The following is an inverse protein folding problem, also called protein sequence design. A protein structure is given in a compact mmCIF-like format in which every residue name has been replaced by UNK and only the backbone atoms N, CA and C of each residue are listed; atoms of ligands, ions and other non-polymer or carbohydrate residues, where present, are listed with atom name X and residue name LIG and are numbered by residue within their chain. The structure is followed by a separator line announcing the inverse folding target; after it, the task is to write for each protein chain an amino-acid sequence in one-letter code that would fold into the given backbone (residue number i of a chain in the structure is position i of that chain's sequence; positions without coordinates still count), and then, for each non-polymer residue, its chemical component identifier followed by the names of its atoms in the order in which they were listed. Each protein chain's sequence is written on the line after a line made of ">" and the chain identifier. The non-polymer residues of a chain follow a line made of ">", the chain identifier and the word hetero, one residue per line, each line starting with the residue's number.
data_IF_812602546927
#
_entry.id   IF_812602546927
#
_cell.length_a   1.000
_cell.length_b   1.000
_cell.length_c   1.000
_cell.angle_alpha   90.00
_cell.angle_beta   90.00
_cell.angle_gamma   90.00
#
_symmetry.space_group_name_H-M   'P 1'
#
loop_
_entity.id
_entity.type
_entity.pdbx_description
1 polymer ?
#
# COMPACT_ATOMS: atom_id res chain seq x y z
N UNK A 1 -5.17 16.42 13.67
CA UNK A 1 -5.65 15.15 12.75
C UNK A 1 -6.75 16.05 11.63
N UNK A 2 -6.06 15.67 10.37
CA UNK A 2 -7.17 16.42 9.19
C UNK A 2 -8.44 16.03 9.32
N UNK A 3 -9.37 16.47 8.85
CA UNK A 3 -10.66 15.78 9.14
C UNK A 3 -11.38 14.86 8.11
N UNK A 4 -10.39 14.18 7.52
CA UNK A 4 -10.62 13.12 7.13
C UNK A 4 -9.68 11.54 6.92
N UNK A 5 -9.13 11.71 8.73
CA UNK A 5 -9.03 10.82 9.46
C UNK A 5 -10.23 10.04 10.37
N UNK A 6 -11.61 9.47 9.20
CA UNK A 6 -12.32 8.97 10.01
C UNK A 6 -13.00 7.82 9.72
N UNK A 7 -12.99 6.86 10.62
CA UNK A 7 -13.00 5.61 10.45
C UNK A 7 -14.26 5.54 9.26
N UNK A 8 -13.93 4.62 7.83
CA UNK A 8 -15.19 4.23 6.97
C UNK A 8 -14.76 5.49 5.69
N UNK A 9 -13.59 6.24 6.20
CA UNK A 9 -13.86 7.66 5.16
C UNK A 9 -11.72 7.74 4.68
N UNK A 10 -12.05 6.48 2.99
CA UNK A 10 -10.70 6.15 2.75
C UNK A 10 -10.45 7.81 1.83
N UNK A 11 -9.26 8.34 2.40
CA UNK A 11 -8.65 9.43 1.61
C UNK A 11 -7.94 9.07 0.29
N UNK A 12 -8.43 9.46 -0.98
CA UNK A 12 -7.93 8.72 -2.28
C UNK A 12 -7.26 9.87 -3.06
N UNK A 13 -7.47 11.49 -2.71
CA UNK A 13 -6.94 12.78 -3.19
C UNK A 13 -7.62 13.80 -2.88
N UNK A 14 -7.23 14.42 -3.81
CA UNK A 14 -7.88 15.92 -3.89
C UNK A 14 -8.35 16.05 -5.39
N UNK A 15 -9.28 16.96 -5.00
CA UNK A 15 -10.18 17.46 -6.29
C UNK A 15 -9.14 17.97 -7.49
N UNK A 16 -9.12 17.70 -8.81
CA UNK A 16 -8.43 18.75 -9.75
C UNK A 16 -8.44 19.01 -11.16
N UNK A 17 -8.34 20.60 -11.05
CA UNK A 17 -9.77 20.97 -12.16
C UNK A 17 -8.60 20.97 -13.32
N UNK A 18 -9.43 20.18 -14.50
CA UNK A 18 -9.15 20.00 -15.83
C UNK A 18 -8.58 21.82 -16.39
N UNK A 19 -9.53 22.83 -15.94
CA UNK A 19 -9.34 23.28 -16.95
C UNK A 19 -8.70 24.77 -16.79
N UNK A 20 -8.38 24.72 -15.53
CA UNK A 20 -6.96 25.21 -14.94
C UNK A 20 -5.55 25.02 -14.53
N UNK A 21 -5.64 23.43 -14.52
CA UNK A 21 -4.79 22.21 -14.56
C UNK A 21 -4.31 22.94 -13.02
N UNK A 22 -4.94 22.94 -11.84
CA UNK A 22 -4.56 23.48 -10.60
C UNK A 22 -5.74 22.11 -9.66
N UNK A 23 -4.74 21.47 -8.71
CA UNK A 23 -5.49 20.96 -7.73
C UNK A 23 -6.60 21.64 -6.96
N UNK A 24 -7.14 21.36 -6.43
CA UNK A 24 -8.43 21.95 -5.51
C UNK A 24 -8.08 21.75 -4.52
N UNK A 25 -9.15 22.08 -3.11
CA UNK A 25 -9.10 22.11 -2.01
C UNK A 25 -10.15 21.19 -1.83
N UNK A 26 -11.00 20.48 -2.18
CA UNK A 26 -11.89 19.44 -1.95
C UNK A 26 -11.33 18.30 -1.91
N UNK A 27 -11.51 17.57 -0.76
CA UNK A 27 -11.00 16.04 -0.43
C UNK A 27 -12.03 15.28 -1.45
N UNK A 28 -11.09 13.98 -2.28
CA UNK A 28 -12.43 13.02 -2.60
C UNK A 28 -11.68 12.08 -1.14
N UNK A 29 -13.16 11.50 -0.95
CA UNK A 29 -12.84 10.71 0.02
C UNK A 29 -14.06 9.39 -0.72
N UNK A 30 -14.32 7.92 0.01
CA UNK A 30 -14.92 7.25 -0.31
C UNK A 30 -14.73 6.28 0.39
N UNK A 31 -16.54 6.18 0.83
CA UNK A 31 -17.24 5.14 1.71
C UNK A 31 -16.69 4.32 2.02
N UNK A 32 -16.01 3.52 3.13
CA UNK A 32 -15.49 1.58 3.54
C UNK A 32 -16.73 0.78 2.39
N UNK A 33 -18.07 1.07 3.52
CA UNK A 33 -19.14 0.68 2.55
C UNK A 33 -19.75 0.31 1.32
N UNK A 34 -18.77 0.92 0.37
CA UNK A 34 -18.85 0.62 -1.32
C UNK A 34 -18.13 -0.21 -1.65
N UNK A 35 -17.19 -0.91 -0.85
CA UNK A 35 -16.47 -1.99 -0.80
C UNK A 35 -17.00 -3.16 -0.80
N UNK A 36 -17.93 -3.51 -1.01
CA UNK A 36 -18.77 -4.77 -1.02
C UNK A 36 -19.63 -4.54 -2.46
N UNK A 37 -19.02 -3.52 -3.72
CA UNK A 37 -19.00 -3.76 -4.80
C UNK A 37 -17.68 -3.82 -5.67
N UNK A 38 -17.75 -4.23 -6.92
CA UNK A 38 -16.49 -4.15 -7.67
C UNK A 38 -16.35 -2.57 -8.42
N UNK A 39 -14.84 -3.13 -8.44
CA UNK A 39 -14.23 -1.53 -8.81
C UNK A 39 -13.09 -1.33 -10.15
N UNK A 40 -13.07 -0.78 -11.24
CA UNK A 40 -12.23 -1.25 -12.42
C UNK A 40 -11.05 -0.28 -11.69
N UNK A 41 -10.06 -0.11 -11.50
CA UNK A 41 -8.89 0.79 -12.03
C UNK A 41 -7.89 0.94 -13.60
N UNK A 42 -8.29 1.70 -14.86
CA UNK A 42 -7.98 2.15 -15.76
C UNK A 42 -7.08 3.31 -16.08
N UNK A 43 -6.32 2.92 -17.10
CA UNK A 43 -5.48 3.76 -17.36
C UNK A 43 -3.98 3.86 -18.40
N UNK A 44 -3.50 4.32 -19.15
CA UNK A 44 -2.07 4.24 -19.41
C UNK A 44 -0.88 4.05 -18.89
N UNK A 45 0.06 3.26 -19.03
CA UNK A 45 1.52 3.74 -18.27
C UNK A 45 1.84 4.65 -17.68
N UNK A 46 2.23 4.76 -16.37
CA UNK A 46 2.33 5.85 -15.85
C UNK A 46 1.11 6.90 -15.60
N UNK A 47 -0.03 6.34 -15.52
CA UNK A 47 -1.26 7.78 -15.07
C UNK A 47 -1.24 7.29 -13.76
N UNK A 48 -0.80 6.47 -12.35
CA UNK A 48 -0.35 6.32 -11.31
C UNK A 48 -1.58 5.86 -10.90
N UNK A 49 -1.72 4.75 -11.67
CA UNK A 49 -3.08 3.60 -11.59
C UNK A 49 -2.60 2.47 -10.29
N UNK A 50 -1.43 2.23 -10.06
CA UNK A 50 -0.64 1.18 -8.99
C UNK A 50 -0.78 2.15 -7.86
N UNK A 51 -0.51 3.75 -8.14
CA UNK A 51 -0.44 4.17 -6.49
C UNK A 51 -1.87 4.53 -6.33
N UNK A 52 -2.82 4.82 -7.12
CA UNK A 52 -4.43 4.88 -5.93
C UNK A 52 -4.80 3.33 -5.79
N UNK A 53 -4.28 2.27 -6.28
CA UNK A 53 -4.72 0.99 -6.08
C UNK A 53 -3.78 0.68 -4.16
N UNK A 54 -2.58 1.48 -4.43
CA UNK A 54 -1.89 1.33 -3.28
C UNK A 54 -2.49 2.26 -2.15
N UNK A 55 -2.66 3.58 -2.54
CA UNK A 55 -4.00 4.36 -1.46
C UNK A 55 -4.99 3.77 -0.71
N UNK A 56 -5.87 3.12 -2.34
CA UNK A 56 -6.86 2.69 -1.09
C UNK A 56 -6.54 1.22 -0.07
N UNK A 57 -5.04 0.59 -0.62
CA UNK A 57 -5.14 -0.49 0.41
C UNK A 57 -4.58 0.10 1.40
N UNK A 58 -3.96 0.82 1.88
CA UNK A 58 -3.34 1.74 2.64
C UNK A 58 -4.48 2.47 3.73
N UNK A 59 -5.60 3.10 3.15
CA UNK A 59 -6.56 3.41 3.73
C UNK A 59 -7.44 1.97 4.06
N UNK A 60 -7.38 1.03 3.75
CA UNK A 60 -8.21 -0.20 3.95
C UNK A 60 -7.54 -1.12 5.21
N UNK A 61 -5.72 -0.87 5.06
CA UNK A 61 -4.98 -1.54 6.15
C UNK A 61 -5.08 -0.25 7.41
N UNK A 62 -5.38 0.98 7.52
CA UNK A 62 -5.78 2.09 8.69
C UNK A 62 -6.79 1.87 9.48
N UNK A 63 -8.24 1.64 8.35
CA UNK A 63 -9.11 1.28 9.13
C UNK A 63 -9.08 -0.48 9.60
N UNK A 64 -8.36 -1.11 9.79
CA UNK A 64 -8.66 -2.76 10.06
C UNK A 64 -9.52 -3.34 9.08
N UNK A 65 -9.61 -3.22 7.59
CA UNK A 65 -9.98 -3.83 6.69
C UNK A 65 -9.33 -4.54 6.07
N UNK A 66 -9.51 -6.04 6.58
CA UNK A 66 -8.73 -7.03 5.49
C UNK A 66 -8.99 -7.07 3.93
N UNK A 67 -7.64 -7.44 3.79
CA UNK A 67 -7.19 -7.35 2.19
C UNK A 67 -6.58 -8.89 1.98
N UNK A 68 -7.63 -8.85 1.13
CA UNK A 68 -6.46 -9.97 -0.18
C UNK A 68 -5.80 -9.49 -1.41
N UNK A 69 -4.76 -9.37 -2.04
CA UNK A 69 -3.63 -8.51 -2.96
C UNK A 69 -3.40 -9.79 -3.78
N UNK A 70 -3.76 -9.84 -5.07
CA UNK A 70 -3.73 -10.72 -5.48
C UNK A 70 -2.81 -9.97 -6.79
N UNK A 71 -1.52 -10.06 -6.56
CA UNK A 71 -0.25 -9.33 -7.64
C UNK A 71 0.53 -10.23 -8.30
N UNK A 72 0.53 -10.65 -9.89
CA UNK A 72 1.15 -11.52 -10.25
C UNK A 72 2.09 -10.46 -10.86
N UNK A 73 2.60 -9.32 -10.64
CA UNK A 73 3.38 -8.39 -11.51
C UNK A 73 4.61 -7.90 -10.02
N UNK A 74 4.16 -7.79 -9.00
CA UNK A 74 5.23 -8.06 -7.70
C UNK A 74 5.38 -6.17 -7.36
N UNK A 75 4.68 -5.47 -7.75
CA UNK A 75 4.34 -3.93 -7.80
C UNK A 75 3.76 -3.81 -6.50
N UNK A 76 3.24 -4.21 -5.98
CA UNK A 76 2.28 -4.01 -4.52
C UNK A 76 3.09 -4.13 -3.31
N UNK A 77 4.11 -4.98 -3.45
CA UNK A 77 5.22 -5.43 -2.30
C UNK A 77 5.86 -4.48 -1.53
N UNK A 78 5.82 -2.74 -2.30
CA UNK A 78 5.95 -1.91 -1.92
C UNK A 78 5.54 -1.31 -0.69
N UNK A 79 4.24 -1.82 -0.65
CA UNK A 79 3.43 -1.35 0.51
C UNK A 79 4.12 -1.75 2.02
N UNK A 80 4.89 -2.82 2.08
CA UNK A 80 5.34 -3.19 3.02
C UNK A 80 6.92 -2.48 3.32
N UNK A 81 6.80 -1.46 2.75
CA UNK A 81 8.27 -0.35 2.67
C UNK A 81 7.47 0.81 3.30
N UNK A 82 8.02 0.80 4.52
CA UNK A 82 6.78 1.78 5.52
C UNK A 82 8.57 2.36 6.53
N UNK A 83 8.98 3.86 5.70
CA UNK A 83 9.82 4.61 7.02
C UNK A 83 9.40 5.57 7.74
N UNK A 84 8.39 5.30 8.95
CA UNK A 84 7.79 6.52 9.48
C UNK A 84 8.84 7.71 9.68
N UNK A 85 10.37 7.85 10.09
CA UNK A 85 11.08 8.34 10.42
C UNK A 85 11.36 9.34 9.31
N UNK A 86 11.34 8.60 8.07
CA UNK A 86 11.73 9.10 6.93
C UNK A 86 13.25 10.08 7.03
N UNK A 87 14.14 8.61 7.37
CA UNK A 87 15.58 8.90 7.43
C UNK A 87 16.08 8.53 6.03
N UNK A 88 17.77 8.89 5.63
CA UNK A 88 18.07 8.55 4.76
C UNK A 88 18.48 6.96 5.08
N UNK A 89 19.09 6.43 6.08
CA UNK A 89 19.36 5.48 6.32
C UNK A 89 18.69 4.27 5.85
N UNK A 90 16.99 4.71 6.26
CA UNK A 90 15.95 3.95 5.77
C UNK A 90 16.13 3.49 4.38
N UNK A 91 16.24 4.70 3.69
CA UNK A 91 15.77 4.64 2.14
C UNK A 91 17.63 3.46 1.58
N UNK A 92 18.84 3.74 2.39
CA UNK A 92 20.14 3.45 1.60
C UNK A 92 19.76 2.01 1.11
N UNK A 93 19.50 1.05 1.89
CA UNK A 93 19.46 -0.33 1.41
C UNK A 93 18.85 -0.22 -0.04
N UNK A 94 17.81 0.92 -0.01
CA UNK A 94 16.93 -0.04 -1.62
C UNK A 94 17.34 1.25 -2.78
N UNK A 95 18.34 1.36 -2.38
CA UNK A 95 18.94 2.80 -3.44
C UNK A 95 19.54 1.45 -4.39
N UNK A 96 19.07 1.88 -5.71
CA UNK A 96 19.72 1.99 -6.55
C UNK A 96 21.25 2.21 -6.91
N UNK A 97 22.33 1.68 -6.96
CA UNK A 97 23.70 2.14 -7.30
C UNK A 97 23.92 2.83 -8.47
N UNK A 98 22.99 2.29 -9.20
CA UNK A 98 23.77 2.84 -10.77
C UNK A 98 22.72 4.29 -10.79
N UNK A 99 21.50 4.98 -10.51
CA UNK A 99 20.78 5.77 -10.04
C UNK A 99 21.97 6.87 -9.23
N UNK A 100 22.30 6.57 -8.44
CA UNK A 100 23.40 6.92 -7.48
C UNK A 100 24.60 7.80 -8.40
N UNK A 101 24.87 6.92 -9.22
CA UNK A 101 26.64 6.83 -9.94
C UNK A 101 26.45 7.79 -11.10
N UNK A 102 24.76 7.75 -11.57
CA UNK A 102 24.71 8.95 -12.96
C UNK A 102 24.30 10.05 -12.39
N UNK A 103 24.28 10.29 -10.93
CA UNK A 103 23.90 11.85 -10.03
C UNK A 103 25.47 12.03 -9.62
N UNK A 104 26.41 11.41 -9.78
CA UNK A 104 27.98 11.45 -9.16
C UNK A 104 27.38 11.39 -7.52
N UNK A 105 26.54 10.90 -7.08
CA UNK A 105 26.64 11.18 -5.25
C UNK A 105 26.63 9.74 -4.51
N UNK A 106 27.33 9.40 -3.64
CA UNK A 106 27.43 8.24 -3.05
C UNK A 106 25.83 7.52 -2.61
N UNK A 107 26.04 6.36 -2.14
CA UNK A 107 24.30 5.65 -1.76
C UNK A 107 23.62 6.66 -0.99
N UNK A 108 24.56 6.62 0.24
CA UNK A 108 24.06 7.65 1.72
C UNK A 108 23.68 9.38 1.67
N UNK A 109 24.60 9.80 -0.09
CA UNK A 109 23.67 10.98 0.02
C UNK A 109 22.68 10.98 -1.09
N UNK A 110 22.54 9.76 -1.93
CA UNK A 110 21.49 9.43 -2.73
C UNK A 110 20.39 8.74 -2.05
N UNK A 111 20.47 8.55 -1.34
CA UNK A 111 19.30 8.01 0.05
C UNK A 111 18.62 9.73 0.82
N UNK A 112 19.30 10.40 1.30
CA UNK A 112 19.26 11.28 2.07
C UNK A 112 18.54 12.43 0.93
N UNK A 113 18.70 12.55 -0.64
CA UNK A 113 17.70 13.15 -1.57
C UNK A 113 16.69 12.76 -1.59
N UNK A 114 16.64 11.03 -1.53
CA UNK A 114 15.02 10.65 -2.11
C UNK A 114 14.33 10.95 -0.26
N UNK A 115 14.90 10.91 0.72
CA UNK A 115 14.22 10.95 1.92
C UNK A 115 13.73 12.09 2.10
N UNK A 116 14.19 13.51 1.54
CA UNK A 116 13.90 14.71 1.78
C UNK A 116 12.34 14.96 -0.06
N UNK A 117 13.00 14.20 -0.51
CA UNK A 117 11.82 14.21 -1.74
C UNK A 117 10.72 13.84 -1.41
N UNK A 118 10.67 12.76 -0.68
CA UNK A 118 9.25 11.66 0.14
C UNK A 118 9.10 12.47 1.14
N UNK A 119 9.84 13.41 1.85
CA UNK A 119 9.41 14.12 2.91
C UNK A 119 8.23 15.25 2.53
N UNK A 120 8.95 15.88 1.39
CA UNK A 120 8.58 16.74 0.86
C UNK A 120 7.07 16.58 0.03
N UNK A 121 7.28 15.40 -0.49
CA UNK A 121 6.02 15.05 -1.54
C UNK A 121 4.79 14.58 -0.45
N UNK A 122 4.86 13.92 0.48
CA UNK A 122 4.18 13.96 1.78
C UNK A 122 3.44 15.18 2.13
N UNK A 123 4.43 16.16 2.36
CA UNK A 123 3.86 17.11 3.70
C UNK A 123 2.74 18.17 1.85
N UNK A 124 3.24 17.92 1.16
CA UNK A 124 2.51 18.80 0.14
C UNK A 124 1.05 17.77 -0.28
N UNK A 125 0.86 16.71 0.25
CA UNK A 125 -0.63 15.99 0.75
C UNK A 125 -1.49 16.34 1.76
N UNK A 126 -0.28 17.19 2.73
CA UNK A 126 -1.14 16.84 4.14
C UNK A 126 -0.77 15.37 4.70
N UNK A 127 -0.03 15.00 4.25
CA UNK A 127 0.85 13.51 5.06
C UNK A 127 1.75 13.88 5.60
N UNK A 128 2.20 12.41 6.61
CA UNK A 128 3.30 12.82 7.79
C UNK A 128 3.90 11.25 7.85
N UNK A 129 5.13 11.22 8.59
CA UNK A 129 5.40 10.01 9.06
C UNK A 129 4.61 9.13 10.37
N UNK A 130 3.96 10.15 10.91
CA UNK A 130 2.84 9.80 12.05
C UNK A 130 1.56 8.94 11.04
N UNK A 131 2.04 9.12 10.16
CA UNK A 131 0.88 8.34 9.16
C UNK A 131 1.09 6.88 8.63
N UNK A 132 2.52 7.08 8.25
CA UNK A 132 3.28 6.02 8.10
C UNK A 132 3.22 4.79 8.98
N UNK A 133 3.45 5.72 10.17
CA UNK A 133 3.75 4.77 11.27
C UNK A 133 2.61 4.44 11.62
N UNK A 134 0.99 5.25 11.43
CA UNK A 134 -0.05 4.40 11.95
C UNK A 134 -0.72 2.95 10.92
N UNK A 135 0.27 3.51 9.64
CA UNK A 135 -0.13 2.07 8.51
C UNK A 135 0.22 0.80 9.05
N UNK A 136 1.78 1.23 9.79
CA UNK A 136 2.92 0.44 10.20
C UNK A 136 1.83 -0.63 11.28
N UNK A 137 1.61 0.09 12.56
CA UNK A 137 0.70 -0.38 13.63
C UNK A 137 -0.41 -0.81 13.40
N UNK A 138 -1.59 -0.77 12.38
CA UNK A 138 -2.67 -0.94 12.35
C UNK A 138 -3.03 -2.56 11.50
N UNK A 139 -1.95 -3.05 10.93
CA UNK A 139 -2.17 -3.92 9.59
C UNK A 139 -0.58 -4.89 9.82
N UNK A 140 -0.98 -6.34 10.01
CA UNK A 140 0.10 -7.44 9.61
C UNK A 140 0.14 -7.50 8.23
N UNK A 141 1.38 -7.58 7.76
CA UNK A 141 1.51 -7.69 6.51
C UNK A 141 2.43 -9.15 5.68
N UNK A 142 1.44 -9.62 4.85
CA UNK A 142 2.12 -11.37 5.10
C UNK A 142 2.33 -11.49 3.22
N UNK A 143 3.31 -11.65 2.34
CA UNK A 143 3.66 -12.01 1.29
C UNK A 143 3.97 -13.55 1.04
N UNK A 144 2.72 -14.38 0.32
CA UNK A 144 2.63 -15.17 0.10
C UNK A 144 3.32 -15.59 -1.31
N UNK A 145 4.26 -16.91 -1.46
CA UNK A 145 4.67 -16.84 -2.83
C UNK A 145 4.63 -17.86 -3.88
N UNK A 146 3.51 -18.41 -4.58
CA UNK A 146 3.21 -19.48 -5.32
C UNK A 146 4.29 -20.16 -6.15
N UNK A 147 4.57 -21.20 -5.70
CA UNK A 147 5.89 -21.79 -6.85
C UNK A 147 6.92 -21.39 -6.43
N UNK A 148 7.29 -20.59 -5.21
CA UNK A 148 8.76 -19.86 -4.80
C UNK A 148 8.58 -20.16 -3.31
N UNK A 149 10.10 -19.77 -2.85
CA UNK A 149 10.87 -19.76 -1.43
C UNK A 149 10.96 -18.32 -1.29
N UNK A 150 10.80 -17.06 -1.70
CA UNK A 150 10.96 -15.97 -1.81
C UNK A 150 10.19 -15.52 -0.64
N UNK A 151 9.02 -15.55 -0.29
CA UNK A 151 7.89 -15.84 0.64
C UNK A 151 7.65 -16.92 1.35
N UNK A 152 6.59 -16.13 1.96
CA UNK A 152 5.72 -17.67 2.73
C UNK A 152 5.37 -18.73 1.15
N UNK A 153 5.45 -19.75 0.98
CA UNK A 153 5.13 -20.51 0.27
C UNK A 153 3.69 -21.29 0.36
N UNK A 154 2.98 -21.14 -0.97
CA UNK A 154 1.30 -21.64 -0.84
C UNK A 154 1.35 -22.34 -1.99
N UNK A 155 0.37 -23.84 -1.51
CA UNK A 155 -0.06 -24.19 -3.41
C UNK A 155 -1.75 -23.95 -3.23
N UNK A 156 -1.68 -23.16 -4.13
CA UNK A 156 -3.33 -22.81 -4.43
C UNK A 156 -3.97 -24.04 -4.73
N UNK A 157 -3.66 -25.38 -5.19
CA UNK A 157 -3.66 -26.59 -5.67
C UNK A 157 -3.89 -27.91 -5.16
N UNK A 158 -3.85 -27.75 -3.45
CA UNK A 158 -3.24 -29.17 -3.10
C UNK A 158 -4.17 -30.28 -3.04
N UNK A 159 -5.55 -30.01 -3.83
CA UNK A 159 -6.17 -30.91 -3.42
C UNK A 159 -7.78 -30.23 -4.16
N UNK A 160 -8.13 -31.29 -5.00
CA UNK A 160 -9.81 -31.02 -5.39
C UNK A 160 -10.80 -31.71 -4.94
N UNK A 161 -10.44 -32.15 -3.27
CA UNK A 161 -11.77 -32.85 -2.75
C UNK A 161 -12.12 -31.53 -1.61
N UNK A 162 -13.20 -31.76 -1.36
CA UNK A 162 -13.39 -30.74 -0.46
C UNK A 162 -13.28 -30.76 0.59
N UNK A 163 -12.80 -29.39 1.19
CA UNK A 163 -12.48 -29.90 2.93
C UNK A 163 -13.41 -30.55 3.76
N UNK A 164 -12.72 -30.95 4.87
CA UNK A 164 -13.46 -31.37 6.06
C UNK A 164 -14.48 -30.32 6.79
N UNK A 165 -15.32 -30.87 7.18
CA UNK A 165 -16.27 -29.96 8.08
C UNK A 165 -15.88 -29.45 9.14
N UNK A 166 -14.75 -29.92 9.46
CA UNK A 166 -14.07 -29.39 10.57
C UNK A 166 -13.30 -27.90 10.26
N UNK A 167 -12.63 -28.15 9.04
CA UNK A 167 -12.59 -27.01 8.38
C UNK A 167 -13.38 -25.66 8.16
N UNK A 168 -14.11 -26.20 7.46
CA UNK A 168 -15.09 -25.56 7.16
C UNK A 168 -15.80 -24.56 8.26
N UNK A 169 -15.97 -25.04 9.41
CA UNK A 169 -16.59 -24.65 11.06
C UNK A 169 -15.87 -24.17 11.27
N UNK A 170 -14.59 -24.16 11.10
CA UNK A 170 -13.65 -22.92 11.72
C UNK A 170 -13.62 -21.84 10.65
N UNK A 171 -13.42 -21.82 9.01
CA UNK A 171 -13.88 -20.82 8.26
C UNK A 171 -14.60 -19.82 9.07
N UNK A 172 -15.88 -20.27 9.15
CA UNK A 172 -16.86 -19.35 9.74
C UNK A 172 -16.73 -18.96 11.44
N UNK A 173 -15.69 -19.16 12.01
CA UNK A 173 -15.09 -18.59 13.02
C UNK A 173 -14.03 -17.51 13.01
N UNK A 174 -12.85 -17.66 12.01
CA UNK A 174 -11.91 -16.74 11.85
C UNK A 174 -12.13 -15.45 11.82
N UNK A 175 -12.04 -14.90 12.81
CA UNK A 175 -12.25 -13.59 13.10
C UNK A 175 -11.04 -12.85 12.68
N UNK A 176 -11.24 -12.31 11.36
CA UNK A 176 -10.63 -11.16 10.35
C UNK A 176 -9.90 -10.74 11.43
N UNK A 177 -8.97 -11.16 12.10
CA UNK A 177 -7.90 -10.22 12.53
C UNK A 177 -7.05 -9.18 11.92
N UNK A 178 -7.24 -7.74 11.22
CA UNK A 178 -6.88 -6.52 10.23
C UNK A 178 -5.08 -8.26 9.31
N UNK A 179 -5.10 -8.72 9.11
CA UNK A 179 -4.27 -8.51 8.09
C UNK A 179 -4.58 -8.62 6.97
N UNK A 180 -3.59 -7.96 6.22
CA UNK A 180 -3.30 -7.72 4.61
C UNK A 180 -3.06 -8.55 3.97
N UNK A 181 -2.99 -9.64 3.16
CA UNK A 181 -2.32 -10.82 2.37
C UNK A 181 -1.58 -10.76 0.84
N UNK A 182 -0.92 -10.54 0.82
CA UNK A 182 -0.26 -10.20 -0.41
C UNK A 182 0.32 -11.43 -1.18
N UNK A 183 -0.62 -11.82 -2.38
CA UNK A 183 0.11 -12.98 -3.04
C UNK A 183 0.96 -12.46 -4.35
N UNK A 184 2.02 -12.87 -4.40
CA UNK A 184 2.95 -12.49 -5.86
C UNK A 184 3.15 -13.58 -6.37
#
# INVERSE_FOLDING_TARGET
>A
MEDYEKMGAFYLGRSYDQKKKKLGQSLVLYDSKDLVTHAVCVGMTGSGKTGLCIGLLEEAAIDGVPSIIIDPKGDLSNLLLTFPELKGEDFEPWINEGDAQNKNLSNAEHAAQQADLWSKGLADWGQSGERIQRLRDAAEFVIYTPGSNAGIPVSILKSFAAPDQALLDEIGRASCRERVYVLV
#
